data_IF_638564311523
#
_entry.id   IF_638564311523
#
_cell.length_a   1.000
_cell.length_b   1.000
_cell.length_c   1.000
_cell.angle_alpha   90.00
_cell.angle_beta   90.00
_cell.angle_gamma   90.00
#
_symmetry.space_group_name_H-M   'P 1'
#
loop_
_entity.id
_entity.type
_entity.pdbx_description
1 polymer ?
#
# COMPACT_ATOMS: atom_id res chain seq x y z
N UNK A 1 -75.35 3.76 -18.01
CA UNK A 1 -74.15 3.65 -19.56
C UNK A 1 -73.01 5.01 -18.66
N UNK A 2 -71.97 4.87 -17.91
CA UNK A 2 -71.03 5.53 -17.07
C UNK A 2 -69.96 5.78 -18.19
N UNK A 3 -69.72 6.66 -19.13
CA UNK A 3 -68.87 6.94 -20.08
C UNK A 3 -67.73 8.05 -18.77
N UNK A 4 -66.72 6.53 -18.34
CA UNK A 4 -65.77 7.00 -17.93
C UNK A 4 -64.32 7.91 -19.19
N UNK A 5 -64.48 9.30 -18.77
CA UNK A 5 -63.87 10.10 -19.40
C UNK A 5 -62.67 9.94 -19.87
N UNK A 6 -62.04 9.47 -21.10
CA UNK A 6 -60.80 8.77 -21.48
C UNK A 6 -59.63 10.27 -21.11
N UNK A 7 -59.82 10.92 -20.85
CA UNK A 7 -58.72 12.09 -20.63
C UNK A 7 -58.06 12.08 -19.42
N UNK A 8 -58.36 11.86 -18.08
CA UNK A 8 -58.20 11.73 -16.87
C UNK A 8 -57.23 10.29 -16.85
N UNK A 9 -57.51 9.22 -17.29
CA UNK A 9 -56.83 7.55 -17.66
C UNK A 9 -55.15 8.60 -18.06
N UNK A 10 -55.22 9.23 -19.37
CA UNK A 10 -54.01 9.78 -19.90
C UNK A 10 -53.21 10.67 -19.35
N UNK A 11 -53.76 11.42 -17.99
CA UNK A 11 -53.00 12.30 -17.68
C UNK A 11 -51.95 11.70 -16.66
N UNK A 12 -52.78 10.27 -16.08
CA UNK A 12 -52.00 9.69 -14.97
C UNK A 12 -51.15 8.69 -15.73
N UNK A 13 -51.65 7.62 -16.74
CA UNK A 13 -50.44 7.34 -17.24
C UNK A 13 -49.01 8.19 -17.80
N UNK A 14 -49.39 9.23 -18.19
CA UNK A 14 -47.91 10.10 -18.49
C UNK A 14 -47.04 10.76 -16.78
N UNK A 15 -48.09 10.31 -15.87
CA UNK A 15 -47.95 11.03 -14.70
C UNK A 15 -46.69 9.81 -14.18
N UNK A 16 -47.51 8.76 -14.09
CA UNK A 16 -46.66 7.41 -13.59
C UNK A 16 -45.51 7.62 -14.59
N UNK A 17 -45.66 7.29 -16.17
CA UNK A 17 -44.22 7.03 -16.97
C UNK A 17 -43.62 8.01 -16.46
N UNK A 18 -43.52 9.01 -16.01
CA UNK A 18 -42.26 10.12 -16.04
C UNK A 18 -41.75 9.97 -14.59
N UNK A 19 -42.40 9.50 -13.94
CA UNK A 19 -41.71 9.10 -12.55
C UNK A 19 -41.07 7.65 -12.30
N UNK A 20 -41.51 6.84 -13.32
CA UNK A 20 -40.93 5.09 -13.25
C UNK A 20 -39.52 5.85 -14.57
N UNK A 21 -39.51 6.48 -15.14
CA UNK A 21 -38.56 7.30 -15.99
C UNK A 21 -36.87 7.92 -14.74
N UNK A 22 -37.73 8.88 -13.90
CA UNK A 22 -36.83 9.42 -12.88
C UNK A 22 -35.72 8.36 -12.22
N UNK A 23 -37.27 7.49 -11.29
CA UNK A 23 -36.55 6.37 -10.52
C UNK A 23 -35.17 5.01 -11.66
N UNK A 24 -35.47 4.77 -12.39
CA UNK A 24 -34.35 4.26 -13.36
C UNK A 24 -33.32 5.41 -13.56
N UNK A 25 -33.26 6.32 -13.31
CA UNK A 25 -32.13 7.37 -13.38
C UNK A 25 -31.43 7.25 -12.46
N UNK A 26 -32.35 7.53 -11.32
CA UNK A 26 -31.28 7.58 -10.06
C UNK A 26 -30.90 6.65 -9.59
N UNK A 27 -31.42 5.36 -10.19
CA UNK A 27 -30.82 3.89 -9.77
C UNK A 27 -29.54 3.77 -10.84
N UNK A 28 -29.70 4.78 -12.04
CA UNK A 28 -28.60 4.65 -12.76
C UNK A 28 -27.30 5.20 -12.35
N UNK A 29 -26.84 6.24 -11.41
CA UNK A 29 -26.27 7.38 -10.87
C UNK A 29 -25.62 6.70 -9.83
N UNK A 30 -25.88 5.51 -9.06
CA UNK A 30 -25.51 5.21 -8.17
C UNK A 30 -24.00 4.13 -8.47
N UNK A 31 -23.10 4.98 -9.42
CA UNK A 31 -21.60 4.31 -9.45
C UNK A 31 -21.58 4.34 -7.59
N UNK A 32 -21.38 3.28 -7.16
CA UNK A 32 -20.79 3.10 -5.79
C UNK A 32 -19.30 3.10 -6.26
N UNK A 33 -18.65 4.53 -6.13
CA UNK A 33 -17.64 4.31 -6.22
C UNK A 33 -16.73 3.62 -5.10
N UNK A 34 -16.93 2.39 -4.94
CA UNK A 34 -15.88 1.61 -4.66
C UNK A 34 -14.19 1.74 -4.81
N UNK A 35 -13.87 2.83 -4.07
CA UNK A 35 -13.13 2.92 -3.69
C UNK A 35 -11.88 1.82 -3.15
N UNK A 36 -12.02 0.89 -3.84
CA UNK A 36 -10.63 0.06 -3.28
C UNK A 36 -9.53 0.60 -3.32
N UNK A 37 -9.08 0.81 -1.78
CA UNK A 37 -7.55 1.38 -1.56
C UNK A 37 -6.79 0.07 -2.09
N UNK A 38 -5.89 0.31 -2.81
CA UNK A 38 -5.23 -0.52 -3.45
C UNK A 38 -4.06 -1.27 -2.48
N UNK A 39 -4.73 -2.49 -2.13
CA UNK A 39 -3.69 -3.66 -1.60
C UNK A 39 -2.44 -3.05 -1.54
N UNK A 40 -1.37 -2.72 -0.45
CA UNK A 40 -0.40 -2.70 -1.01
C UNK A 40 0.07 -3.52 -1.15
N UNK A 41 0.85 -3.47 -2.33
CA UNK A 41 1.41 -5.26 -3.10
C UNK A 41 2.92 -5.13 -2.58
N UNK A 42 2.97 -6.40 -1.88
CA UNK A 42 4.07 -7.12 -1.29
C UNK A 42 4.92 -7.69 -1.99
N UNK A 43 6.14 -7.79 -2.48
CA UNK A 43 6.57 -8.58 -3.08
C UNK A 43 8.14 -9.33 -2.58
N UNK A 44 8.59 -10.43 -2.38
CA UNK A 44 9.09 -11.04 -1.07
C UNK A 44 10.03 -11.74 -2.30
N UNK A 45 11.35 -11.72 -2.33
CA UNK A 45 12.07 -13.28 -2.60
C UNK A 45 13.37 -13.14 -1.80
N UNK A 46 13.84 -14.19 -1.67
CA UNK A 46 15.05 -15.05 -0.87
C UNK A 46 15.53 -15.97 -1.34
N UNK A 47 16.79 -16.56 -0.83
CA UNK A 47 16.94 -18.16 -1.29
C UNK A 47 16.66 -19.09 -0.22
N UNK A 48 16.76 -18.31 1.04
CA UNK A 48 16.36 -19.00 2.24
C UNK A 48 15.48 -18.03 3.32
N UNK A 49 14.40 -19.30 3.27
CA UNK A 49 12.82 -17.93 4.36
C UNK A 49 13.09 -19.11 5.88
N UNK A 50 12.85 -18.61 7.01
CA UNK A 50 12.32 -19.14 8.18
C UNK A 50 11.43 -18.51 8.58
N UNK A 51 10.77 -19.18 9.26
CA UNK A 51 9.05 -18.45 9.87
C UNK A 51 9.23 -18.98 11.23
N UNK A 52 9.59 -17.86 12.34
CA UNK A 52 8.97 -18.60 13.86
C UNK A 52 8.07 -17.85 14.02
N UNK A 53 6.77 -18.51 14.31
CA UNK A 53 5.39 -18.30 14.74
C UNK A 53 5.39 -17.80 15.89
N UNK A 54 5.75 -18.25 17.25
CA UNK A 54 5.95 -18.15 18.18
C UNK A 54 6.71 -16.70 18.16
N UNK A 55 7.66 -15.90 17.71
CA UNK A 55 7.98 -15.06 17.94
C UNK A 55 7.35 -13.81 17.19
N UNK A 56 6.62 -14.60 15.67
CA UNK A 56 6.22 -13.78 14.92
C UNK A 56 7.31 -13.30 13.82
N UNK A 57 7.95 -13.45 13.60
CA UNK A 57 9.72 -13.15 12.63
C UNK A 57 9.45 -14.21 11.56
N UNK A 58 9.28 -13.46 10.50
CA UNK A 58 10.09 -14.04 9.11
C UNK A 58 11.52 -13.60 8.93
N UNK A 59 12.34 -14.61 8.85
CA UNK A 59 13.67 -14.53 8.66
C UNK A 59 14.25 -14.97 7.17
N UNK A 60 14.90 -13.88 6.61
CA UNK A 60 14.69 -13.99 5.05
C UNK A 60 16.96 -14.29 4.89
N UNK A 61 17.17 -15.03 4.16
CA UNK A 61 18.81 -14.74 3.59
C UNK A 61 18.90 -14.73 2.32
N UNK A 62 20.02 -14.13 2.09
CA UNK A 62 20.51 -14.20 0.50
C UNK A 62 20.35 -13.60 -0.61
N UNK A 63 20.13 -13.20 -1.09
CA UNK A 63 19.50 -12.57 -2.71
C UNK A 63 18.10 -11.73 -2.14
N UNK A 64 18.18 -11.10 -0.77
CA UNK A 64 16.89 -10.85 -0.36
C UNK A 64 16.93 -9.34 -0.75
N UNK A 65 15.26 -9.90 -1.26
CA UNK A 65 14.61 -8.29 -1.52
C UNK A 65 13.24 -8.58 -1.81
N UNK A 66 12.93 -7.19 -1.19
CA UNK A 66 11.60 -6.77 -0.88
C UNK A 66 10.84 -5.33 -1.45
N UNK A 67 9.98 -5.62 -1.76
CA UNK A 67 9.15 -4.83 -2.83
C UNK A 67 7.95 -4.57 -1.67
N UNK A 68 7.65 -3.15 -1.83
CA UNK A 68 6.65 -2.81 -0.62
C UNK A 68 6.37 -0.84 -0.95
N UNK A 69 5.16 -1.02 -1.78
CA UNK A 69 4.75 -0.05 -2.26
C UNK A 69 5.49 0.60 -3.60
N UNK A 70 6.15 1.98 -3.31
CA UNK A 70 6.98 2.22 -4.40
C UNK A 70 8.57 2.37 -3.34
N UNK A 71 8.75 1.55 -2.17
CA UNK A 71 10.58 1.16 -1.72
C UNK A 71 10.37 -0.58 -2.22
N UNK A 72 11.98 -0.31 -2.53
CA UNK A 72 12.96 -1.11 -2.88
C UNK A 72 13.80 -1.76 -1.76
N UNK A 73 13.87 -2.39 -1.27
CA UNK A 73 15.03 -2.98 -0.17
C UNK A 73 15.61 -3.97 -1.15
N UNK A 74 17.29 -4.32 -0.81
CA UNK A 74 18.17 -5.48 -1.06
C UNK A 74 18.74 -5.56 -0.35
N UNK A 75 18.96 -6.84 0.53
CA UNK A 75 20.08 -6.82 1.77
C UNK A 75 20.92 -8.49 1.55
N UNK A 76 21.67 -8.81 2.06
CA UNK A 76 22.40 -10.32 2.44
C UNK A 76 21.18 -10.62 3.31
N UNK A 77 20.76 -9.91 4.40
CA UNK A 77 19.44 -10.37 5.57
C UNK A 77 18.32 -9.81 5.55
N UNK A 78 17.12 -9.99 6.36
CA UNK A 78 15.91 -9.31 6.47
C UNK A 78 15.01 -10.21 7.14
N UNK A 79 15.27 -9.30 8.00
CA UNK A 79 13.55 -9.60 9.34
C UNK A 79 12.38 -8.97 9.09
N UNK A 80 11.64 -9.50 9.52
CA UNK A 80 10.05 -8.73 9.34
C UNK A 80 9.54 -9.10 10.78
N UNK A 81 8.83 -8.45 10.94
CA UNK A 81 8.34 -8.41 12.84
C UNK A 81 6.81 -8.12 12.47
N UNK A 82 6.12 -9.15 12.84
CA UNK A 82 4.53 -9.01 12.89
C UNK A 82 3.73 -8.91 14.60
N UNK A 83 3.12 -8.17 14.71
CA UNK A 83 2.45 -7.91 15.80
C UNK A 83 1.27 -9.25 15.99
N UNK A 84 0.45 -9.49 15.51
CA UNK A 84 -0.01 -11.18 15.60
C UNK A 84 0.16 -11.96 14.42
N UNK A 85 0.47 -13.33 14.80
CA UNK A 85 0.98 -14.43 13.94
C UNK A 85 -0.48 -15.69 13.70
N UNK A 86 -1.79 -14.84 14.19
CA UNK A 86 -2.91 -16.17 14.11
C UNK A 86 -3.40 -15.53 12.82
N UNK A 87 -3.57 -14.64 11.96
CA UNK A 87 -3.96 -14.34 10.43
C UNK A 87 -2.80 -14.00 9.95
N UNK A 88 -1.62 -14.87 10.23
CA UNK A 88 -0.71 -14.56 8.77
C UNK A 88 -0.63 -14.56 7.48
N UNK A 89 -1.46 -15.37 7.18
CA UNK A 89 -1.86 -15.40 5.61
C UNK A 89 -2.28 -14.08 4.47
N UNK A 90 -2.88 -13.92 4.67
CA UNK A 90 -3.55 -12.55 4.14
C UNK A 90 -3.17 -11.01 4.10
N UNK A 91 -2.22 -10.60 5.37
CA UNK A 91 -2.31 -9.20 5.42
C UNK A 91 -0.72 -8.67 5.97
N UNK A 92 -0.16 -8.12 5.28
CA UNK A 92 1.07 -7.39 5.97
C UNK A 92 0.71 -6.55 6.95
N UNK A 93 -0.75 -5.95 6.90
CA UNK A 93 -1.35 -5.05 7.68
C UNK A 93 -0.57 -5.00 9.28
N UNK A 94 -0.52 -6.56 9.51
CA UNK A 94 0.32 -6.81 11.37
C UNK A 94 2.15 -6.35 11.17
N UNK A 95 2.31 -6.10 9.78
CA UNK A 95 3.66 -5.94 10.13
C UNK A 95 4.20 -4.67 10.69
N UNK A 96 5.46 -4.76 11.72
CA UNK A 96 5.24 -3.60 12.46
C UNK A 96 6.64 -2.96 12.29
N UNK A 97 7.71 -3.91 11.78
CA UNK A 97 9.37 -3.81 11.13
C UNK A 97 9.87 -4.39 10.54
N UNK A 98 10.66 -3.95 9.48
CA UNK A 98 11.50 -4.34 8.57
C UNK A 98 13.03 -4.33 9.42
N UNK A 99 13.74 -5.21 9.32
CA UNK A 99 15.09 -4.80 9.22
C UNK A 99 16.25 -5.34 8.12
N UNK A 100 16.60 -4.80 7.16
CA UNK A 100 17.39 -4.93 6.31
C UNK A 100 18.91 -5.26 6.54
N UNK A 101 19.99 -5.61 6.59
CA UNK A 101 21.32 -6.25 7.47
C UNK A 101 22.31 -6.54 6.03
N UNK A 102 23.96 -6.01 6.24
CA UNK A 102 24.62 -6.21 5.18
C UNK A 102 24.36 -5.82 3.79
N UNK A 103 25.22 -4.85 3.22
CA UNK A 103 24.96 -4.52 1.65
C UNK A 103 23.40 -4.06 0.98
N UNK A 104 22.88 -3.39 2.45
CA UNK A 104 21.62 -2.91 1.98
C UNK A 104 21.58 -1.92 1.20
N UNK A 105 20.22 -2.17 -0.04
CA UNK A 105 20.31 -1.05 -0.93
C UNK A 105 18.68 -0.94 -0.59
N UNK A 106 18.03 0.23 -0.49
CA UNK A 106 17.07 1.15 0.07
C UNK A 106 17.14 1.92 -1.50
N UNK A 107 15.93 1.83 -2.54
CA UNK A 107 14.96 3.07 -3.51
C UNK A 107 14.20 3.47 -3.30
N UNK A 108 13.76 4.87 -3.43
CA UNK A 108 12.39 5.29 -3.40
C UNK A 108 12.62 6.19 -4.64
N UNK A 109 11.60 6.42 -5.69
CA UNK A 109 11.60 7.65 -6.51
C UNK A 109 12.88 7.76 -6.79
N UNK A 110 13.64 7.00 -7.62
CA UNK A 110 14.82 6.72 -8.37
C UNK A 110 16.02 7.38 -7.16
N UNK A 111 15.66 7.47 -5.92
CA UNK A 111 16.71 7.90 -4.86
C UNK A 111 17.43 6.54 -4.58
N UNK A 112 18.74 6.64 -4.63
CA UNK A 112 19.44 5.01 -3.86
C UNK A 112 20.08 4.98 -2.77
N UNK A 113 20.09 4.68 -1.68
CA UNK A 113 20.80 4.66 -0.38
C UNK A 113 21.29 3.51 -0.12
N UNK A 114 22.57 3.45 -0.20
CA UNK A 114 23.45 2.36 0.41
C UNK A 114 23.96 2.41 2.26
N UNK A 115 23.86 1.27 2.66
CA UNK A 115 24.11 1.10 4.23
C UNK A 115 24.87 -0.23 4.67
N UNK A 116 24.21 -0.45 5.88
CA UNK A 116 24.76 -1.24 6.51
C UNK A 116 23.56 -2.42 6.95
N UNK A 117 23.01 -1.18 7.33
CA UNK A 117 21.41 -1.51 8.01
C UNK A 117 20.74 -0.68 8.00
N UNK A 118 19.29 -1.17 7.43
CA UNK A 118 18.06 -0.43 7.54
C UNK A 118 17.12 -0.93 8.22
N UNK A 119 16.17 -0.06 9.10
CA UNK A 119 14.86 -0.45 9.81
C UNK A 119 13.24 0.23 9.43
N UNK A 120 12.66 -0.07 8.76
CA UNK A 120 11.46 0.59 8.34
C UNK A 120 10.42 -0.08 9.00
N UNK A 121 9.39 1.26 9.58
CA UNK A 121 8.67 1.20 10.55
C UNK A 121 7.25 1.48 9.66
N UNK A 122 6.34 0.77 9.12
CA UNK A 122 5.15 0.82 8.32
C UNK A 122 4.25 1.76 8.90
N UNK A 123 3.86 1.18 10.02
CA UNK A 123 2.55 1.82 10.75
C UNK A 123 3.20 3.31 10.89
N UNK A 124 4.65 4.09 11.22
CA UNK A 124 5.08 5.26 11.44
C UNK A 124 5.58 6.11 10.37
N UNK A 125 5.46 5.07 9.39
CA UNK A 125 6.28 5.83 7.56
C UNK A 125 7.37 6.36 8.17
N UNK A 126 8.12 5.71 8.75
CA UNK A 126 9.45 6.17 9.28
C UNK A 126 10.48 5.13 8.89
N UNK A 127 12.22 5.54 7.78
CA UNK A 127 12.86 4.64 8.27
C UNK A 127 13.72 5.23 8.35
N UNK A 128 14.62 4.32 9.26
CA UNK A 128 16.25 4.36 9.97
C UNK A 128 17.41 3.92 8.89
N UNK A 129 18.01 4.36 8.98
CA UNK A 129 19.18 3.92 8.25
C UNK A 129 20.90 4.25 8.37
N UNK A 130 21.61 3.10 8.80
CA UNK A 130 22.74 3.54 9.93
C UNK A 130 23.90 2.53 9.46
N UNK A 131 25.26 2.93 9.53
CA UNK A 131 26.43 2.66 8.84
C UNK A 131 26.61 2.79 7.66
N UNK A 132 27.82 3.21 7.38
CA UNK A 132 28.27 4.09 5.82
C UNK A 132 27.02 4.32 5.08
N UNK A 133 26.39 4.99 5.94
CA UNK A 133 25.21 5.79 4.57
C UNK A 133 25.83 6.41 3.37
N UNK A 134 25.49 5.90 2.10
CA UNK A 134 26.00 6.95 1.07
C UNK A 134 24.61 6.96 0.28
N UNK A 135 24.19 8.55 0.28
CA UNK A 135 22.60 8.50 -0.63
C UNK A 135 23.82 8.82 -2.36
N UNK A 136 22.72 8.42 -3.37
CA UNK A 136 23.06 8.56 -4.50
C UNK A 136 22.11 9.07 -5.41
N UNK A 137 22.72 9.83 -5.60
CA UNK A 137 21.58 10.12 -7.24
C UNK A 137 22.10 10.68 -8.17
N UNK A 138 21.29 9.48 -9.65
CA UNK A 138 22.33 9.30 -10.49
C UNK A 138 23.44 9.01 -10.65
N UNK A 139 24.22 9.27 -10.86
CA UNK A 139 25.75 8.69 -10.79
C UNK A 139 26.69 9.21 -9.97
N UNK A 140 26.46 10.06 -9.35
CA UNK A 140 27.07 11.05 -8.39
C UNK A 140 26.70 10.28 -6.61
N UNK A 141 27.45 10.34 -5.61
CA UNK A 141 27.19 10.33 -4.32
C UNK A 141 26.58 11.85 -3.92
N UNK A 142 25.58 11.74 -3.74
CA UNK A 142 24.75 13.12 -2.80
C UNK A 142 25.69 13.85 -1.29
N UNK A 143 25.88 12.68 -1.01
CA UNK A 143 26.33 13.01 0.98
C UNK A 143 26.27 11.64 1.12
N UNK A 144 27.05 11.52 2.32
CA UNK A 144 27.46 10.41 3.21
C UNK A 144 27.55 10.48 4.44
N UNK A 145 26.96 9.76 5.43
CA UNK A 145 26.54 10.14 6.74
C UNK A 145 26.39 8.56 7.89
N UNK A 146 26.66 8.62 8.92
CA UNK A 146 26.68 7.48 9.96
C UNK A 146 25.22 6.95 10.01
N UNK A 147 24.31 8.11 10.01
CA UNK A 147 22.86 8.20 10.44
C UNK A 147 22.23 8.42 9.25
N UNK A 148 20.94 8.43 9.07
CA UNK A 148 19.81 8.80 8.20
C UNK A 148 18.63 8.48 8.91
N UNK A 149 17.86 9.56 8.63
CA UNK A 149 16.20 9.19 9.16
C UNK A 149 15.51 10.14 8.11
N UNK A 150 14.20 8.99 7.65
CA UNK A 150 13.63 9.31 6.49
C UNK A 150 11.83 9.57 6.87
N UNK A 151 11.14 10.62 7.07
CA UNK A 151 10.04 10.33 6.66
C UNK A 151 9.00 10.30 5.66
N UNK A 152 8.70 9.49 5.36
CA UNK A 152 7.69 9.06 4.41
C UNK A 152 6.62 9.36 4.56
N UNK A 153 6.17 10.90 4.35
CA UNK A 153 5.33 11.15 4.15
C UNK A 153 4.40 11.05 2.97
N UNK A 154 2.61 10.66 3.70
CA UNK A 154 2.40 10.32 2.61
C UNK A 154 2.18 11.90 1.58
N UNK A 155 2.35 12.17 0.32
CA UNK A 155 2.49 13.50 -0.52
C UNK A 155 0.95 13.58 -0.20
N UNK A 156 0.51 14.35 0.95
CA UNK A 156 -0.75 15.25 0.53
C UNK A 156 -0.16 16.35 -0.51
N UNK A 157 -1.29 15.84 -2.27
CA UNK A 157 -1.65 16.73 -2.94
C UNK A 157 -2.47 17.49 -2.75
N UNK A 158 -1.70 18.76 -2.16
CA UNK A 158 -2.62 20.32 -2.19
C UNK A 158 -3.14 20.38 -2.88
N UNK A 159 -4.31 20.33 -3.23
CA UNK A 159 -5.10 20.89 -4.52
C UNK A 159 -5.45 22.53 -3.72
#
# INVERSE_FOLDING_TARGET
>A
KMFLNNSYISKYINFFGFFLIIFIFIISTTKVLFCETPDKEVLISSENAKFDQKLGIISLKENVVLKFDNLIFKSDKMELFFKDTSNFTENFSNLIKIIAMGNVYFERDQEVIKSDLVSFFPKENKVKITGNVEVVKGKNIGFKSEILEINLKKDTVLN
#
